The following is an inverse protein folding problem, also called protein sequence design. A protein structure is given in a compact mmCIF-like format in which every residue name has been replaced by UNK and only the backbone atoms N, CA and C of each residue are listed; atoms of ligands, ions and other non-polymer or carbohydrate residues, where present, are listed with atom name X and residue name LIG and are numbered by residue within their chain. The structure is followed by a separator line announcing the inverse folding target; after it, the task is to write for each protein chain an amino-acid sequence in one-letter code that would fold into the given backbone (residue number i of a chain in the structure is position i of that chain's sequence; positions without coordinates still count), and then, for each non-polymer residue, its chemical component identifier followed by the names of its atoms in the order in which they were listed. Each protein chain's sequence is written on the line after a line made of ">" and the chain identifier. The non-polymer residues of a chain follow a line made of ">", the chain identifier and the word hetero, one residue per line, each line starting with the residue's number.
data_IF_386921311188
#
_entry.id   IF_386921311188
#
_cell.length_a   1.000
_cell.length_b   1.000
_cell.length_c   1.000
_cell.angle_alpha   90.00
_cell.angle_beta   90.00
_cell.angle_gamma   90.00
#
_symmetry.space_group_name_H-M   'P 1'
#
loop_
_entity.id
_entity.type
_entity.pdbx_description
1 polymer ?
#
# COMPACT_ATOMS: atom_id res chain seq x y z
N UNK A 1 -22.54 3.33 3.66
CA UNK A 1 -21.90 4.69 2.95
C UNK A 1 -20.29 4.60 3.09
N UNK A 2 -19.89 3.54 4.01
CA UNK A 2 -18.53 3.80 4.22
C UNK A 2 -17.67 3.03 3.44
N UNK A 3 -18.16 1.75 3.03
CA UNK A 3 -18.21 1.01 2.31
C UNK A 3 -17.98 1.79 0.97
N UNK A 4 -19.27 2.40 0.36
CA UNK A 4 -19.22 3.35 -1.06
C UNK A 4 -18.06 4.26 -0.99
N UNK A 5 -17.56 5.25 -0.19
CA UNK A 5 -16.96 5.79 -0.02
C UNK A 5 -15.18 5.44 -0.48
N UNK A 6 -14.82 4.28 0.45
CA UNK A 6 -13.60 3.42 0.64
C UNK A 6 -13.40 3.02 -1.43
N UNK A 7 -14.71 2.70 -2.10
CA UNK A 7 -14.20 1.91 -3.09
C UNK A 7 -14.23 2.66 -4.31
N UNK A 8 -14.68 3.87 -4.33
CA UNK A 8 -14.39 5.39 -4.68
C UNK A 8 -13.31 5.57 -4.83
N UNK A 9 -12.75 5.61 -3.24
CA UNK A 9 -11.51 6.74 -2.92
C UNK A 9 -10.48 5.79 -4.06
N UNK A 10 -10.55 4.02 -3.70
CA UNK A 10 -9.63 3.29 -4.92
C UNK A 10 -9.92 3.16 -5.71
N UNK A 11 -11.06 3.31 -6.50
CA UNK A 11 -11.47 3.62 -8.01
C UNK A 11 -10.56 4.56 -8.66
N UNK A 12 -10.83 6.02 -7.79
CA UNK A 12 -10.28 7.18 -8.66
C UNK A 12 -8.28 6.96 -8.75
N UNK A 13 -7.87 6.64 -7.48
CA UNK A 13 -6.80 6.37 -6.76
C UNK A 13 -5.89 5.37 -8.35
N UNK A 14 -6.89 4.17 -8.51
CA UNK A 14 -6.65 3.55 -9.64
C UNK A 14 -6.73 3.93 -10.93
N UNK A 15 -7.28 4.85 -11.39
CA UNK A 15 -7.50 5.69 -12.52
C UNK A 15 -6.47 6.64 -12.39
N UNK A 16 -5.51 7.11 -11.41
CA UNK A 16 -4.61 8.55 -11.53
C UNK A 16 -3.62 7.62 -11.54
N UNK A 17 -3.11 6.08 -10.93
CA UNK A 17 -2.09 5.24 -11.21
C UNK A 17 -1.54 5.07 -12.89
N UNK A 18 -3.26 4.18 -13.16
CA UNK A 18 -3.03 3.99 -14.63
C UNK A 18 -2.70 5.14 -15.54
N UNK A 19 -2.81 5.74 -15.43
CA UNK A 19 -3.05 7.37 -15.96
C UNK A 19 -1.36 7.20 -16.16
N UNK A 20 -0.67 7.17 -14.70
CA UNK A 20 0.74 7.64 -14.51
C UNK A 20 1.83 6.46 -14.75
N UNK A 21 1.23 4.96 -15.46
CA UNK A 21 2.23 4.08 -15.48
C UNK A 21 3.03 4.45 -16.95
N UNK A 22 1.87 4.99 -17.97
CA UNK A 22 2.69 4.80 -19.30
C UNK A 22 3.53 6.38 -19.16
N UNK A 23 4.33 6.76 -17.97
CA UNK A 23 5.29 7.61 -18.19
C UNK A 23 6.50 7.04 -17.63
N UNK A 24 6.76 5.56 -17.94
CA UNK A 24 8.11 4.94 -18.06
C UNK A 24 9.05 4.82 -16.74
N UNK A 25 8.13 5.79 -15.60
CA UNK A 25 9.32 5.59 -14.15
C UNK A 25 9.24 3.73 -13.20
N UNK A 26 10.17 3.52 -13.50
CA UNK A 26 10.18 2.25 -12.65
C UNK A 26 9.56 2.14 -11.30
N UNK A 27 8.99 1.37 -11.12
CA UNK A 27 7.56 1.27 -9.72
C UNK A 27 6.47 1.93 -9.91
N UNK A 28 5.89 2.96 -11.02
CA UNK A 28 4.67 3.24 -11.35
C UNK A 28 3.83 2.26 -11.82
N UNK A 29 4.07 1.20 -12.34
CA UNK A 29 3.47 0.13 -12.93
C UNK A 29 3.18 -0.79 -11.69
N UNK A 30 4.17 -1.08 -11.05
CA UNK A 30 3.68 -1.62 -9.85
C UNK A 30 2.99 -1.18 -8.76
N UNK A 31 3.25 0.03 -8.51
CA UNK A 31 2.29 0.84 -7.41
C UNK A 31 0.95 0.79 -8.26
N UNK A 32 0.37 1.02 -9.94
CA UNK A 32 -0.79 1.20 -10.43
C UNK A 32 -1.46 -0.92 -9.88
N UNK A 33 -0.77 -1.69 -9.86
CA UNK A 33 -0.58 -2.64 -10.42
C UNK A 33 -1.37 -3.46 -8.39
N UNK A 34 -0.34 -2.75 -7.80
CA UNK A 34 -0.72 -2.70 -6.28
C UNK A 34 -2.51 -2.10 -5.62
N UNK A 35 -2.37 -1.24 -6.09
CA UNK A 35 -3.62 -0.10 -6.07
C UNK A 35 -4.87 -1.20 -6.68
N UNK A 36 -4.79 -1.63 -7.66
CA UNK A 36 -5.84 -2.83 -8.53
C UNK A 36 -5.72 -3.72 -7.45
N UNK A 37 -4.98 -4.21 -6.82
CA UNK A 37 -5.26 -5.33 -6.24
C UNK A 37 -5.79 -4.99 -4.63
N UNK A 38 -5.74 -3.76 -3.78
CA UNK A 38 -5.90 -3.06 -2.92
C UNK A 38 -7.56 -3.20 -3.45
N UNK A 39 -8.06 -2.28 -4.10
CA UNK A 39 -9.67 -2.14 -4.89
C UNK A 39 -10.50 -3.80 -5.28
N UNK A 40 -9.53 -4.99 -5.86
CA UNK A 40 -10.51 -6.21 -5.48
C UNK A 40 -10.26 -6.91 -3.62
N UNK A 41 -9.33 -6.93 -3.25
CA UNK A 41 -9.43 -7.18 -1.83
C UNK A 41 -10.38 -6.33 -0.76
N UNK A 42 -10.42 -5.10 -0.98
CA UNK A 42 -11.65 -4.34 -0.35
C UNK A 42 -12.69 -4.93 -0.84
N UNK A 43 -13.20 -4.57 -1.92
CA UNK A 43 -14.29 -5.35 -2.58
C UNK A 43 -14.84 -6.82 -2.27
N UNK A 44 -13.74 -7.84 -2.39
CA UNK A 44 -13.91 -9.18 -1.62
C UNK A 44 -14.17 -9.08 -0.27
N UNK A 45 -13.74 -8.58 0.48
CA UNK A 45 -13.69 -8.53 2.32
C UNK A 45 -14.96 -7.82 2.27
N UNK A 46 -15.49 -6.59 1.46
CA UNK A 46 -16.41 -6.00 1.49
C UNK A 46 -18.07 -7.05 0.86
N UNK A 47 -17.84 -7.48 0.14
CA UNK A 47 -18.76 -8.44 -0.52
C UNK A 47 -20.13 -9.08 0.49
N UNK A 48 -19.66 -9.80 1.41
CA UNK A 48 -20.39 -10.53 2.23
C UNK A 48 -21.65 -10.26 2.82
N UNK A 49 -21.99 -9.19 2.83
CA UNK A 49 -23.63 -8.65 3.58
C UNK A 49 -24.20 -7.98 2.15
N UNK A 50 -23.97 -8.37 1.40
CA UNK A 50 -24.25 -8.03 0.07
C UNK A 50 -24.64 -9.42 -0.81
N UNK A 51 -24.82 -10.25 -0.24
CA UNK A 51 -24.75 -11.56 -0.76
C UNK A 51 -25.50 -11.90 -0.11
N UNK A 52 -27.02 -12.55 -0.36
CA UNK A 52 -28.16 -13.52 0.88
C UNK A 52 -27.30 -14.92 0.84
N UNK A 53 -26.27 -15.42 0.26
CA UNK A 53 -25.66 -16.54 0.67
C UNK A 53 -24.53 -16.91 1.36
N UNK A 54 -23.69 -15.19 1.43
CA UNK A 54 -22.04 -15.18 1.70
C UNK A 54 -21.38 -14.98 0.72
N UNK A 55 -19.75 -15.10 0.63
CA UNK A 55 -19.18 -15.63 0.08
C UNK A 55 -18.49 -17.06 0.55
N UNK A 56 -18.10 -17.90 -0.71
CA UNK A 56 -17.82 -19.14 -0.06
C UNK A 56 -16.28 -19.14 0.92
N UNK A 57 -15.93 -20.20 1.46
CA UNK A 57 -14.41 -19.40 2.57
C UNK A 57 -12.98 -19.57 1.50
N UNK A 58 -13.05 -20.30 0.53
CA UNK A 58 -11.98 -19.74 -0.25
C UNK A 58 -11.90 -18.57 -1.18
N UNK A 59 -13.14 -17.53 -1.03
CA UNK A 59 -13.07 -16.16 -1.81
C UNK A 59 -12.65 -14.86 -0.86
N UNK A 60 -12.99 -15.69 0.63
CA UNK A 60 -12.85 -14.47 1.40
C UNK A 60 -11.74 -14.96 2.07
N UNK A 61 -11.13 -15.91 2.27
CA UNK A 61 -9.22 -16.00 2.09
C UNK A 61 -8.70 -15.54 1.21
N UNK A 62 -9.17 -15.43 -0.15
CA UNK A 62 -8.27 -15.09 -0.77
C UNK A 62 -8.47 -12.78 -0.79
N UNK A 63 -9.60 -12.67 -0.39
CA UNK A 63 -9.37 -11.27 0.00
C UNK A 63 -8.81 -10.57 1.05
N UNK A 64 -8.15 -11.34 1.92
CA UNK A 64 -7.27 -11.30 3.17
C UNK A 64 -5.93 -11.61 2.62
N UNK A 65 -5.49 -12.37 1.47
CA UNK A 65 -4.61 -12.75 1.38
C UNK A 65 -4.02 -11.22 0.25
N UNK A 66 -4.84 -11.50 -0.39
CA UNK A 66 -4.98 -10.19 -1.10
C UNK A 66 -4.47 -8.30 -0.51
N UNK A 67 -5.11 -8.50 0.41
CA UNK A 67 -4.55 -7.39 1.92
C UNK A 67 -3.51 -7.36 2.56
N UNK A 68 -2.69 -8.44 2.32
CA UNK A 68 -1.04 -8.47 2.17
C UNK A 68 0.03 -8.50 0.96
N UNK A 69 -0.86 -8.64 -0.26
CA UNK A 69 -0.31 -8.65 -1.12
C UNK A 69 0.11 -7.08 -2.20
N UNK A 70 -0.88 -6.36 -1.91
CA UNK A 70 -0.89 -5.25 -2.20
C UNK A 70 0.38 -4.17 -1.77
N UNK A 71 0.44 -4.69 -0.65
CA UNK A 71 1.43 -4.22 0.14
C UNK A 71 2.71 -4.36 0.11
N UNK A 72 3.06 -5.79 -0.32
CA UNK A 72 3.70 -6.36 -0.75
C UNK A 72 4.36 -5.63 -2.08
N UNK A 73 3.54 -5.43 -2.66
CA UNK A 73 3.17 -4.95 -3.90
C UNK A 73 4.04 -3.26 -3.96
N UNK A 74 3.43 -2.52 -3.37
CA UNK A 74 3.91 -0.91 -2.83
C UNK A 74 5.57 -0.61 -2.31
N UNK A 75 5.78 -2.16 -1.33
CA UNK A 75 7.19 -2.36 -0.62
C UNK A 75 8.10 -2.66 -1.98
N UNK A 76 7.88 -3.45 -2.96
CA UNK A 76 8.12 -3.87 -4.23
C UNK A 76 8.54 -2.47 -5.29
N UNK A 77 7.37 -1.56 -5.42
CA UNK A 77 7.26 -0.36 -6.39
C UNK A 77 8.09 0.35 -5.35
N UNK A 78 7.90 0.85 -4.56
CA UNK A 78 9.51 1.68 -3.86
C UNK A 78 10.87 1.78 -3.70
N UNK A 79 10.93 0.08 -3.99
CA UNK A 79 12.30 -0.44 -3.98
C UNK A 79 12.77 0.01 -5.57
N UNK A 80 11.92 -0.30 -6.22
CA UNK A 80 11.83 -0.36 -8.19
C UNK A 80 12.19 1.38 -8.38
N UNK A 81 11.59 2.26 -7.23
CA UNK A 81 11.15 3.96 -7.90
C UNK A 81 12.94 4.13 -7.39
N UNK A 82 13.47 3.48 -6.23
CA UNK A 82 14.80 4.02 -5.89
C UNK A 82 16.23 3.07 -6.55
N UNK A 83 15.36 2.38 -7.46
CA UNK A 83 16.47 1.30 -8.25
C UNK A 83 17.00 0.50 -7.27
N UNK A 84 16.61 -0.02 -6.53
CA UNK A 84 16.99 -0.77 -5.19
C UNK A 84 16.69 -2.16 -6.11
N UNK A 85 17.45 -3.57 -5.72
CA UNK A 85 16.98 -4.91 -5.77
C UNK A 85 16.04 -5.24 -4.51
N UNK A 86 14.74 -5.86 -5.54
CA UNK A 86 13.83 -6.62 -4.57
C UNK A 86 14.38 -8.01 -4.56
N UNK A 87 14.35 -8.36 -2.83
CA UNK A 87 14.54 -9.56 -2.01
C UNK A 87 12.84 -10.54 -2.78
N UNK A 88 13.21 -10.61 -3.66
CA UNK A 88 11.79 -11.84 -4.30
C UNK A 88 11.64 -12.81 -3.52
N UNK A 89 12.43 -13.79 -3.10
CA UNK A 89 12.37 -14.88 -2.36
C UNK A 89 11.92 -14.77 -0.83
N UNK A 90 12.44 -13.38 -0.16
CA UNK A 90 12.08 -13.19 1.20
C UNK A 90 10.73 -13.10 1.43
N UNK A 91 10.51 -12.00 0.21
CA UNK A 91 8.91 -11.44 0.00
C UNK A 91 8.16 -12.99 -0.16
N UNK A 92 8.68 -13.72 -1.37
CA UNK A 92 7.74 -15.16 -1.51
C UNK A 92 6.83 -15.91 -0.18
N UNK A 93 8.27 -16.00 0.43
CA UNK A 93 8.79 -16.85 1.92
C UNK A 93 7.50 -16.03 2.89
N UNK A 94 7.49 -14.68 2.95
CA UNK A 94 6.87 -14.01 3.92
C UNK A 94 5.34 -14.16 3.88
N UNK A 95 4.99 -14.01 2.58
CA UNK A 95 3.54 -13.62 1.75
C UNK A 95 3.30 -15.38 2.09
N UNK A 96 3.92 -16.55 2.07
CA UNK A 96 3.06 -18.03 2.04
C UNK A 96 3.52 -17.74 3.45
N UNK A 97 4.31 -17.55 4.75
CA UNK A 97 3.35 -17.92 5.79
C UNK A 97 2.63 -17.22 6.25
N UNK A 98 1.94 -15.73 5.53
CA UNK A 98 1.09 -15.16 5.78
C UNK A 98 -0.01 -15.80 4.92
N UNK A 99 -0.39 -15.95 4.08
CA UNK A 99 -1.03 -16.91 3.67
C UNK A 99 -1.30 -18.58 4.09
N UNK A 100 -0.63 -19.11 4.49
CA UNK A 100 -0.91 -20.38 5.18
C UNK A 100 -0.86 -19.90 7.05
N UNK A 101 -0.92 -18.87 7.31
CA UNK A 101 -1.45 -18.38 8.96
C UNK A 101 -2.81 -18.02 8.61
N UNK A 102 -3.22 -17.20 7.84
CA UNK A 102 -4.44 -16.91 7.08
C UNK A 102 -5.45 -17.90 6.86
N UNK A 103 -5.03 -19.14 6.22
CA UNK A 103 -5.69 -20.23 5.91
C UNK A 103 -5.65 -21.09 7.36
N UNK A 104 -5.14 -21.37 8.22
CA UNK A 104 -5.05 -22.03 9.31
C UNK A 104 -5.89 -21.42 10.22
N UNK A 105 -6.28 -19.90 10.13
CA UNK A 105 -6.95 -19.24 10.87
C UNK A 105 -8.40 -19.37 10.25
N UNK A 106 -8.74 -19.42 9.11
CA UNK A 106 -10.05 -20.06 8.57
C UNK A 106 -10.81 -21.40 8.60
N UNK A 107 -9.73 -22.25 8.50
CA UNK A 107 -10.02 -23.86 8.91
C UNK A 107 -10.38 -24.40 10.30
N UNK A 108 -9.11 -23.78 11.21
CA UNK A 108 -9.07 -24.25 12.83
C UNK A 108 -10.00 -23.46 13.70
N UNK A 109 -10.20 -22.29 13.13
CA UNK A 109 -10.90 -21.34 14.33
C UNK A 109 -11.54 -20.17 13.45
N UNK A 110 -12.70 -19.99 13.82
CA UNK A 110 -13.66 -19.22 13.32
C UNK A 110 -13.38 -17.38 14.03
N UNK A 111 -12.46 -17.21 14.79
CA UNK A 111 -11.97 -16.31 15.11
C UNK A 111 -11.76 -15.24 14.08
N UNK A 112 -12.51 -13.96 13.58
CA UNK A 112 -12.46 -12.89 13.33
C UNK A 112 -11.20 -11.92 13.72
N UNK A 113 -11.13 -11.60 15.15
CA UNK A 113 -10.31 -10.27 15.49
C UNK A 113 -8.75 -11.36 14.96
N UNK A 114 -8.60 -12.28 15.24
CA UNK A 114 -7.27 -13.31 15.20
C UNK A 114 -6.98 -12.84 13.47
N UNK A 115 -7.45 -13.41 12.68
CA UNK A 115 -7.33 -12.86 11.25
C UNK A 115 -7.43 -11.40 10.82
N UNK A 116 -8.01 -10.32 11.32
CA UNK A 116 -7.69 -9.27 11.42
C UNK A 116 -6.24 -8.99 12.22
N UNK A 117 -5.60 -9.36 12.80
CA UNK A 117 -4.82 -9.22 14.10
C UNK A 117 -3.42 -9.62 12.87
N UNK A 118 -3.83 -10.55 12.04
CA UNK A 118 -2.62 -10.85 11.33
C UNK A 118 -2.27 -10.69 10.11
N UNK A 119 -3.75 -9.78 9.29
CA UNK A 119 -3.69 -8.88 8.12
C UNK A 119 -2.90 -7.69 8.47
N UNK A 120 -3.23 -7.36 9.67
CA UNK A 120 -2.65 -6.02 10.39
C UNK A 120 -1.08 -5.92 10.33
N UNK A 121 -0.75 -7.42 11.19
CA UNK A 121 0.49 -7.55 11.31
C UNK A 121 1.12 -7.52 10.48
N UNK A 122 0.87 -7.91 8.78
CA UNK A 122 1.55 -8.09 7.27
C UNK A 122 1.75 -6.61 6.93
N UNK A 123 0.54 -5.79 7.32
CA UNK A 123 -0.02 -4.58 6.57
C UNK A 123 0.83 -3.33 7.36
N UNK A 124 1.27 -3.78 8.36
CA UNK A 124 2.14 -2.90 9.31
C UNK A 124 3.86 -2.85 9.53
N UNK A 125 4.02 -4.41 9.35
CA UNK A 125 5.25 -4.74 8.84
C UNK A 125 5.78 -3.98 7.36
N UNK A 126 4.80 -3.94 6.85
CA UNK A 126 5.13 -3.78 5.09
C UNK A 126 5.44 -2.41 5.03
N UNK A 127 4.59 -1.52 5.57
CA UNK A 127 4.08 0.05 5.60
C UNK A 127 5.73 0.65 6.39
N UNK A 128 6.23 -0.37 7.67
CA UNK A 128 7.25 0.29 8.62
C UNK A 128 8.59 0.03 7.39
N UNK A 129 8.43 -0.87 6.86
CA UNK A 129 9.80 -1.34 5.66
C UNK A 129 9.83 -0.40 4.11
N UNK A 130 8.64 0.12 4.00
CA UNK A 130 8.42 1.14 3.31
C UNK A 130 9.01 2.47 3.88
N UNK A 131 8.34 2.87 4.66
CA UNK A 131 8.96 4.35 5.56
C UNK A 131 10.31 3.94 5.86
N UNK A 132 11.04 3.11 6.27
CA UNK A 132 12.47 2.88 6.46
C UNK A 132 12.93 2.82 4.97
N UNK A 133 12.73 2.20 3.96
CA UNK A 133 13.55 2.21 2.46
C UNK A 133 13.31 3.92 2.15
N UNK A 134 12.01 4.41 2.31
CA UNK A 134 12.52 6.02 1.77
C UNK A 134 13.04 6.57 2.63
N UNK A 135 13.07 6.60 3.89
CA UNK A 135 13.63 7.22 4.82
C UNK A 135 15.39 7.11 4.31
N UNK A 136 15.91 5.88 4.23
CA UNK A 136 17.34 5.62 4.16
C UNK A 136 17.95 6.08 2.97
N UNK A 137 16.93 5.87 1.58
CA UNK A 137 17.23 6.42 0.32
C UNK A 137 16.67 7.70 -0.27
N UNK A 138 16.42 8.88 0.45
CA UNK A 138 15.94 9.66 0.03
C UNK A 138 17.32 10.82 -0.54
N UNK A 139 17.28 11.21 -1.56
CA UNK A 139 18.48 11.39 -2.73
C UNK A 139 18.84 12.94 -1.63
N UNK A 140 20.06 13.39 -1.14
CA UNK A 140 20.65 14.68 -0.57
C UNK A 140 20.13 15.66 -1.28
N UNK A 141 19.87 15.91 -2.20
CA UNK A 141 19.73 17.08 -3.22
C UNK A 141 18.28 17.51 -3.61
N UNK A 142 17.41 16.52 -2.89
CA UNK A 142 16.14 17.02 -4.03
C UNK A 142 15.15 17.59 -2.94
N UNK A 143 13.86 17.71 -3.18
CA UNK A 143 12.85 18.41 -2.29
C UNK A 143 12.42 17.57 -0.98
N UNK A 144 12.92 18.02 -0.01
CA UNK A 144 13.03 17.08 0.96
C UNK A 144 11.40 16.82 1.29
N UNK A 145 10.08 17.45 1.24
CA UNK A 145 8.61 17.29 1.24
C UNK A 145 8.19 15.87 0.57
N UNK A 146 8.36 15.58 -0.44
CA UNK A 146 7.41 14.26 -1.35
C UNK A 146 8.02 13.28 -0.02
N UNK A 147 9.44 13.11 0.37
CA UNK A 147 9.97 11.85 0.59
C UNK A 147 9.70 12.06 2.23
N UNK A 148 9.68 13.10 2.93
CA UNK A 148 9.04 13.82 4.08
C UNK A 148 7.21 13.23 4.30
N UNK A 149 7.16 13.06 3.70
CA UNK A 149 5.39 13.40 3.59
C UNK A 149 4.99 11.57 3.52
N UNK A 150 5.35 11.20 2.41
CA UNK A 150 5.56 9.35 2.52
C UNK A 150 5.91 8.44 3.57
N UNK A 151 6.94 8.76 3.77
CA UNK A 151 7.68 8.53 5.36
C UNK A 151 6.58 8.39 6.88
N UNK A 152 5.99 10.09 6.58
CA UNK A 152 4.92 9.82 7.36
C UNK A 152 3.60 9.56 7.53
N UNK A 153 3.18 9.28 5.89
CA UNK A 153 2.03 8.45 5.62
C UNK A 153 2.36 7.03 5.86
N UNK A 154 3.38 6.55 5.98
CA UNK A 154 3.67 5.10 5.60
C UNK A 154 3.95 4.92 7.01
N UNK A 155 4.57 5.68 8.08
CA UNK A 155 4.78 5.75 9.89
C UNK A 155 3.27 5.52 10.19
N UNK A 156 2.31 6.43 9.81
CA UNK A 156 1.29 6.26 10.68
C UNK A 156 0.27 5.01 10.20
N UNK A 157 0.54 4.72 9.16
CA UNK A 157 -0.05 3.39 8.50
C UNK A 157 0.56 2.15 9.01
N UNK A 158 2.25 2.09 9.52
CA UNK A 158 2.39 1.40 10.08
C UNK A 158 2.06 1.23 12.18
N UNK A 159 1.97 2.31 12.45
CA UNK A 159 1.62 2.66 13.77
C UNK A 159 -0.09 1.86 13.87
N UNK A 160 -0.29 2.33 13.19
CA UNK A 160 -2.11 2.04 12.99
C UNK A 160 -2.48 0.48 12.94
N UNK A 161 -1.67 -0.25 12.13
CA UNK A 161 -1.52 -1.44 12.01
C UNK A 161 -0.86 -2.51 12.75
N UNK A 162 -0.22 -1.49 13.79
CA UNK A 162 0.60 -2.53 14.82
C UNK A 162 0.13 -2.27 16.06
N UNK A 163 -0.88 -1.09 16.33
CA UNK A 163 -1.95 -0.82 17.07
C UNK A 163 -2.97 -1.92 16.86
N UNK A 164 -3.79 -1.77 16.09
CA UNK A 164 -4.44 -3.00 15.58
C UNK A 164 -4.41 -4.05 15.83
N UNK A 165 -3.40 -5.05 15.38
CA UNK A 165 -2.45 -5.82 15.80
C UNK A 165 -2.71 -5.97 17.01
N UNK A 166 -2.09 -5.54 18.22
CA UNK A 166 -1.45 -5.58 19.54
C UNK A 166 -3.32 -6.09 20.31
N UNK A 167 -3.68 -4.69 19.91
CA UNK A 167 -5.31 -4.62 20.35
C UNK A 167 -6.05 -6.71 20.18
N UNK A 168 -6.08 -6.82 19.36
CA UNK A 168 -6.34 -7.96 18.89
C UNK A 168 -5.89 -9.15 19.25
N UNK A 169 -4.63 -9.04 19.50
CA UNK A 169 -3.92 -10.27 19.95
C UNK A 169 -4.03 -10.56 21.37
N UNK A 170 -3.55 -9.26 21.99
CA UNK A 170 -4.30 -9.11 23.29
C UNK A 170 -5.27 -9.15 23.67
N UNK A 171 -6.50 -9.78 22.81
CA UNK A 171 -8.01 -9.76 23.13
C UNK A 171 -8.94 -8.66 23.76
N UNK A 172 -8.07 -7.74 23.74
CA UNK A 172 -8.35 -6.62 24.23
C UNK A 172 -9.67 -5.40 23.76
N UNK A 173 -10.57 -6.32 22.40
CA UNK A 173 -11.64 -5.74 22.26
C UNK A 173 -11.90 -7.24 21.06
N UNK A 174 -13.08 -7.64 20.65
CA UNK A 174 -13.88 -8.33 19.75
C UNK A 174 -14.49 -8.05 18.57
N UNK A 175 -14.18 -8.51 17.54
CA UNK A 175 -15.23 -7.73 16.47
C UNK A 175 -15.70 -9.23 15.72
N UNK A 176 -16.57 -9.76 15.45
CA UNK A 176 -17.23 -11.14 14.68
C UNK A 176 -16.84 -10.53 12.94
N UNK A 177 -17.01 -9.45 12.75
CA UNK A 177 -16.91 -8.75 11.53
C UNK A 177 -16.64 -7.25 11.27
N UNK A 178 -16.23 -7.32 9.89
CA UNK A 178 -15.73 -5.38 9.39
C UNK A 178 -16.98 -4.61 9.54
N UNK A 179 -18.22 -4.80 9.48
CA UNK A 179 -19.34 -3.87 9.78
C UNK A 179 -19.67 -3.78 11.15
N UNK A 180 -18.89 -4.71 12.20
CA UNK A 180 -19.26 -4.72 13.69
C UNK A 180 -18.74 -3.06 14.48
N UNK A 181 -19.56 -2.10 14.62
CA UNK A 181 -19.36 -1.31 15.51
C UNK A 181 -18.59 -1.56 16.46
N UNK A 182 -17.10 -1.58 16.65
CA UNK A 182 -16.43 -1.27 17.59
C UNK A 182 -15.67 0.23 17.80
N UNK A 183 -15.64 0.79 18.94
CA UNK A 183 -14.45 1.98 18.78
C UNK A 183 -12.84 2.17 18.38
N UNK A 184 -12.59 0.59 18.42
CA UNK A 184 -11.13 -0.03 17.63
C UNK A 184 -11.45 0.38 15.91
N UNK A 185 -12.60 -0.17 15.50
CA UNK A 185 -12.49 -0.99 13.89
C UNK A 185 -12.86 1.19 13.88
N UNK A 186 -13.51 1.64 14.34
CA UNK A 186 -14.23 2.93 13.70
C UNK A 186 -13.11 4.00 13.88
N UNK A 187 -11.90 3.57 14.77
CA UNK A 187 -10.74 4.45 14.87
C UNK A 187 -9.68 4.20 13.76
N UNK A 188 -10.09 2.63 13.40
CA UNK A 188 -9.13 2.22 12.09
C UNK A 188 -9.17 2.82 11.28
N UNK A 189 -10.63 2.83 10.90
CA UNK A 189 -11.57 3.23 9.22
C UNK A 189 -11.69 4.41 9.39
N UNK A 190 -11.22 5.07 10.23
CA UNK A 190 -10.88 6.93 10.11
C UNK A 190 -9.58 6.80 9.89
N UNK A 191 -8.45 6.63 10.61
CA UNK A 191 -7.19 6.75 9.72
C UNK A 191 -7.01 5.97 8.95
N UNK A 192 -7.64 5.20 8.81
CA UNK A 192 -7.16 4.18 7.10
C UNK A 192 -8.07 5.27 6.00
N UNK A 193 -8.84 6.10 6.21
CA UNK A 193 -9.13 6.92 5.30
C UNK A 193 -8.31 7.88 4.64
N UNK A 194 -7.79 8.61 5.64
CA UNK A 194 -6.41 9.58 5.09
C UNK A 194 -5.34 8.64 5.06
N UNK A 195 -4.75 7.82 5.31
CA UNK A 195 -3.39 6.80 5.01
C UNK A 195 -3.08 5.99 4.09
N UNK A 196 -4.41 5.27 3.30
CA UNK A 196 -3.95 4.65 2.10
C UNK A 196 -4.12 5.60 0.99
N UNK A 197 -4.76 6.78 0.73
CA UNK A 197 -4.79 7.25 -0.12
C UNK A 197 -3.25 8.79 -0.27
N UNK A 198 -2.92 8.84 1.52
CA UNK A 198 -1.95 9.52 1.76
C UNK A 198 -0.33 9.07 1.45
N UNK A 199 -0.32 7.56 1.36
CA UNK A 199 0.93 6.77 0.63
C UNK A 199 0.84 6.72 -0.82
N UNK A 200 -0.60 6.98 -1.49
CA UNK A 200 -0.58 6.64 -2.99
C UNK A 200 0.19 8.19 -3.53
N UNK A 201 -0.57 9.31 -2.74
CA UNK A 201 -0.38 10.42 -2.44
C UNK A 201 1.33 10.94 -2.42
N UNK A 202 2.04 10.30 -1.91
CA UNK A 202 3.26 10.02 -1.24
C UNK A 202 4.10 9.79 -2.50
N UNK A 203 3.90 8.61 -3.35
CA UNK A 203 3.91 7.92 -4.49
C UNK A 203 4.34 9.38 -5.85
N UNK A 204 2.75 9.59 -5.92
CA UNK A 204 2.65 10.52 -6.98
C UNK A 204 3.74 11.71 -6.63
N UNK A 205 3.59 12.44 -5.95
CA UNK A 205 4.97 13.03 -5.49
C UNK A 205 5.68 13.02 -5.36
N UNK A 206 6.56 12.00 -5.32
CA UNK A 206 8.17 11.54 -5.58
C UNK A 206 7.77 11.58 -6.91
N UNK A 207 7.11 11.02 -7.59
CA UNK A 207 7.04 10.46 -8.92
C UNK A 207 7.39 11.86 -9.84
N UNK A 208 6.36 12.76 -9.49
CA UNK A 208 6.21 14.11 -10.09
C UNK A 208 7.67 14.99 -9.52
N UNK A 209 8.29 15.03 -8.52
CA UNK A 209 9.63 15.92 -7.99
C UNK A 209 10.62 14.78 -9.20
N UNK A 210 10.99 13.66 -9.70
CA UNK A 210 11.43 13.16 -10.07
C UNK A 210 11.17 13.69 -12.08
N UNK A 211 10.14 13.34 -12.18
CA UNK A 211 9.69 14.09 -13.46
C UNK A 211 10.17 15.80 -13.59
N UNK A 212 10.22 16.30 -12.63
CA UNK A 212 10.47 18.17 -12.59
C UNK A 212 12.25 17.96 -12.73
N UNK A 213 12.97 17.34 -12.33
CA UNK A 213 14.25 16.88 -12.21
C UNK A 213 14.59 16.14 -14.03
N UNK A 214 13.71 15.21 -14.10
CA UNK A 214 14.39 14.75 -15.39
C UNK A 214 14.21 16.01 -16.91
N UNK A 215 13.03 16.70 -16.53
CA UNK A 215 13.34 17.86 -17.35
C UNK A 215 13.99 18.88 -17.21
N UNK A 216 14.59 19.57 -15.63
CA UNK A 216 15.41 20.25 -15.62
C UNK A 216 16.67 20.17 -16.44
N UNK A 217 17.17 18.71 -16.18
CA UNK A 217 18.60 18.10 -16.75
C UNK A 217 18.50 18.12 -17.83
N UNK A 218 17.62 17.51 -19.02
CA UNK A 218 17.56 17.74 -20.10
C UNK A 218 17.39 19.25 -20.41
N UNK A 219 16.79 20.46 -19.68
CA UNK A 219 17.11 21.60 -20.38
C UNK A 219 18.63 22.19 -20.60
N UNK A 220 18.99 22.05 -19.50
CA UNK A 220 20.47 22.19 -18.99
C UNK A 220 21.24 21.73 -19.88
N UNK A 221 21.23 20.42 -20.25
CA UNK A 221 21.81 19.75 -21.71
C UNK A 221 21.54 20.48 -23.07
N UNK A 222 20.72 20.32 -23.22
CA UNK A 222 20.08 21.07 -24.68
C UNK A 222 20.72 22.96 -24.91
N UNK A 223 20.77 23.41 -23.08
CA UNK A 223 21.53 24.58 -23.57
C UNK A 223 22.98 24.92 -23.56
N UNK A 224 23.38 23.64 -23.19
CA UNK A 224 25.47 23.16 -23.19
C UNK A 224 25.24 23.13 -24.66
N UNK A 225 24.33 22.31 -25.15
CA UNK A 225 24.36 21.56 -26.63
C UNK A 225 24.28 22.77 -27.42
N UNK A 226 23.65 24.14 -27.63
CA UNK A 226 23.32 25.15 -27.99
C UNK A 226 24.61 26.05 -27.88
N UNK A 227 24.88 26.07 -27.31
CA UNK A 227 26.67 26.68 -26.69
C UNK A 227 27.56 26.34 -27.16
N UNK A 228 27.98 25.26 -27.81
CA UNK A 228 29.09 24.34 -28.49
C UNK A 228 28.93 25.01 -30.05
N UNK A 229 30.23 25.87 -30.18
CA UNK A 229 30.44 26.48 -31.32
C UNK A 229 30.63 25.51 -31.92
N UNK A 230 31.41 24.70 -31.89
CA UNK A 230 32.45 23.65 -32.26
C UNK A 230 31.34 22.54 -32.69
N UNK A 231 30.27 22.34 -33.32
CA UNK A 231 29.24 21.56 -33.58
C UNK A 231 29.06 21.94 -35.63
N UNK A 232 29.61 21.44 -36.57
CA UNK A 232 29.28 22.05 -37.56
C UNK A 232 28.09 21.53 -38.51
#
# INVERSE_FOLDING_TARGET
>A
MWLTSVIIICLLMMGMLFSLSRSGIPGVATTACGAAVTCVAVALTAAPPLLAGGLPVPVRLLGGVLLGVDMALYFVAVRQFFGLGVPKAALAVLLLLYALALAAFWYVSTDFSMRTAIVSTMRGLMAGLIAVTVLRHRPAGQAAYPYVFTVAMAGALALMHAWRAVVYFLRLDGIGALWQSSTVNTIYLSIGLVTLPGIMLGMILMIHDRMLEQRVSKAVADSRGRQDPRRP
#
